data_IF_221224001850
#
_entry.id   IF_221224001850
#
_cell.length_a   1.000
_cell.length_b   1.000
_cell.length_c   1.000
_cell.angle_alpha   90.00
_cell.angle_beta   90.00
_cell.angle_gamma   90.00
#
_symmetry.space_group_name_H-M   'P 1'
#
loop_
_entity.id
_entity.type
_entity.pdbx_description
1 polymer ?
#
# COMPACT_ATOMS: atom_id res chain seq x y z
N UNK A 1 -12.02 -5.31 -10.34
CA UNK A 1 -11.60 -4.45 -10.12
C UNK A 1 -12.91 -3.18 -10.01
N UNK A 2 -13.47 -2.65 -9.53
CA UNK A 2 -14.01 -1.14 -9.81
C UNK A 2 -13.31 0.18 -10.47
N UNK A 3 -13.41 1.28 -10.58
CA UNK A 3 -12.90 2.05 -11.16
C UNK A 3 -12.56 3.20 -9.52
N UNK A 4 -12.99 2.60 -8.50
CA UNK A 4 -12.33 3.24 -7.56
C UNK A 4 -11.39 2.65 -6.84
N UNK A 5 -10.85 1.38 -7.18
CA UNK A 5 -10.05 0.31 -6.98
C UNK A 5 -8.57 0.76 -7.55
N UNK A 6 -8.05 1.35 -7.93
CA UNK A 6 -7.17 1.40 -8.87
C UNK A 6 -5.75 1.89 -7.72
N UNK A 7 -5.01 0.83 -7.67
CA UNK A 7 -3.80 0.76 -7.02
C UNK A 7 -2.75 1.56 -8.05
N UNK A 8 -1.49 2.36 -7.43
CA UNK A 8 -1.11 2.80 -8.25
C UNK A 8 0.04 2.05 -8.95
N UNK A 9 0.40 0.68 -8.65
CA UNK A 9 0.82 0.18 -9.52
C UNK A 9 0.58 -1.48 -8.85
N UNK A 10 1.19 -2.79 -9.70
CA UNK A 10 0.73 -3.77 -9.13
C UNK A 10 2.48 -4.72 -9.72
N UNK A 11 3.08 -4.73 -8.66
CA UNK A 11 4.11 -5.66 -9.21
C UNK A 11 3.88 -7.26 -9.02
N UNK A 12 4.01 -8.03 -9.82
CA UNK A 12 3.46 -9.29 -10.15
C UNK A 12 4.67 -10.61 -10.39
N UNK A 13 6.26 -10.78 -9.26
CA UNK A 13 6.86 -11.98 -9.39
C UNK A 13 6.30 -12.92 -9.37
N UNK A 14 6.83 -14.08 -9.56
CA UNK A 14 6.30 -15.50 -10.11
C UNK A 14 5.99 -15.76 -8.74
N UNK A 15 4.34 -16.24 -8.56
CA UNK A 15 3.59 -16.74 -7.61
C UNK A 15 2.94 -15.18 -6.43
N UNK A 16 3.13 -14.10 -7.14
CA UNK A 16 2.90 -13.49 -6.25
C UNK A 16 2.47 -11.85 -6.95
N UNK A 17 1.46 -10.94 -5.92
CA UNK A 17 1.23 -9.93 -6.91
C UNK A 17 1.35 -8.77 -5.15
N UNK A 18 2.41 -8.04 -5.75
CA UNK A 18 2.24 -6.93 -4.54
C UNK A 18 1.56 -5.41 -5.01
N UNK A 19 1.07 -5.16 -4.24
CA UNK A 19 0.03 -3.96 -4.56
C UNK A 19 0.78 -2.71 -4.16
N UNK A 20 1.54 -1.48 -4.72
CA UNK A 20 2.45 -0.50 -4.04
C UNK A 20 1.30 0.80 -5.11
N UNK A 21 1.30 1.76 -3.60
CA UNK A 21 0.51 2.79 -3.10
C UNK A 21 1.36 3.75 -3.00
N UNK A 22 1.52 4.74 -3.80
CA UNK A 22 2.41 6.06 -3.72
C UNK A 22 1.51 7.49 -2.86
N UNK A 23 2.02 8.08 -2.00
CA UNK A 23 1.17 9.26 -1.45
C UNK A 23 2.39 10.35 -1.09
N UNK A 24 2.54 11.34 -2.08
CA UNK A 24 2.79 12.95 -1.35
C UNK A 24 2.39 13.48 -0.46
N UNK A 25 1.23 13.07 -0.02
CA UNK A 25 0.62 14.24 1.76
C UNK A 25 -0.92 13.60 1.09
N UNK A 26 -0.91 13.00 2.28
CA UNK A 26 -2.85 12.66 2.30
C UNK A 26 -3.02 12.13 3.73
N UNK A 27 -3.78 12.61 4.31
CA UNK A 27 -4.42 12.18 6.18
C UNK A 27 -4.39 10.58 5.99
N UNK A 28 -3.55 10.23 7.30
CA UNK A 28 -3.07 8.90 7.64
C UNK A 28 -4.45 7.91 7.78
N UNK A 29 -5.29 8.43 8.11
CA UNK A 29 -6.51 7.48 7.78
C UNK A 29 -7.21 6.97 6.47
N UNK A 30 -7.44 7.99 5.73
CA UNK A 30 -7.34 7.43 4.37
C UNK A 30 -6.35 7.00 3.49
N UNK A 31 -5.46 6.71 4.01
CA UNK A 31 -4.12 6.12 3.63
C UNK A 31 -4.34 4.65 3.96
N UNK A 32 -4.50 4.18 5.06
CA UNK A 32 -5.00 3.25 5.44
C UNK A 32 -6.21 2.62 5.27
N UNK A 33 -7.35 3.11 5.41
CA UNK A 33 -8.73 2.89 4.64
C UNK A 33 -8.31 2.24 3.59
N UNK A 34 -7.86 3.18 2.48
CA UNK A 34 -7.44 2.94 1.28
C UNK A 34 -6.38 1.58 1.15
N UNK A 35 -5.86 1.27 1.80
CA UNK A 35 -5.16 -0.09 1.88
C UNK A 35 -5.74 -1.57 2.17
N UNK A 36 -6.66 -1.06 4.02
CA UNK A 36 -7.29 -1.84 3.69
C UNK A 36 -8.36 -2.39 2.42
N UNK A 37 -9.22 -1.91 1.95
CA UNK A 37 -9.41 -1.63 0.89
C UNK A 37 -9.11 -2.67 0.12
N UNK A 38 -7.55 -2.56 -0.83
CA UNK A 38 -6.77 -2.92 -1.03
C UNK A 38 -6.86 -4.27 -0.63
N UNK A 39 -6.23 -4.83 0.81
CA UNK A 39 -6.45 -5.71 1.40
C UNK A 39 -7.46 -7.04 1.21
N UNK A 40 -8.38 -6.91 1.17
CA UNK A 40 -9.20 -7.06 0.82
C UNK A 40 -9.53 -8.22 -0.75
N UNK A 41 -8.44 -7.71 -1.44
CA UNK A 41 -8.68 -8.56 -2.97
C UNK A 41 -7.96 -9.47 -2.83
N UNK A 42 -8.48 -10.79 -3.00
CA UNK A 42 -7.43 -11.91 -2.62
C UNK A 42 -6.54 -11.92 -3.18
N UNK A 43 -6.51 -11.50 -4.96
CA UNK A 43 -5.45 -11.25 -5.74
C UNK A 43 -4.14 -10.70 -5.51
N UNK A 44 -4.26 -10.04 -4.41
CA UNK A 44 -3.02 -9.02 -3.81
C UNK A 44 -2.65 -9.61 -2.44
N UNK A 45 -1.41 -10.30 -2.48
CA UNK A 45 -0.82 -10.80 -0.98
C UNK A 45 0.13 -10.20 -0.61
N UNK A 46 0.59 -8.82 -1.02
CA UNK A 46 0.91 -7.88 0.56
C UNK A 46 0.62 -6.64 -0.48
N UNK A 47 0.99 -5.56 0.64
CA UNK A 47 1.25 -4.00 0.24
C UNK A 47 2.29 -3.53 0.79
N UNK A 48 2.58 -2.50 -0.18
CA UNK A 48 3.65 -1.47 0.14
C UNK A 48 3.32 0.31 -0.43
N UNK A 49 3.23 0.94 0.65
CA UNK A 49 2.70 2.33 0.99
C UNK A 49 4.51 2.95 0.56
N UNK A 50 4.46 3.80 -0.34
CA UNK A 50 5.64 4.76 -0.67
C UNK A 50 4.79 6.12 -0.38
N UNK A 51 5.41 6.58 1.30
CA UNK A 51 4.43 7.99 1.46
C UNK A 51 5.57 9.29 1.71
N UNK A 52 5.49 10.78 1.39
CA UNK A 52 6.02 11.50 2.19
C UNK A 52 4.96 12.45 3.49
N UNK A 53 4.25 11.03 3.71
CA UNK A 53 3.41 11.65 4.84
C UNK A 53 4.19 10.23 6.24
N UNK A 54 4.77 11.56 7.13
CA UNK A 54 4.97 10.40 7.99
C UNK A 54 4.13 9.88 8.55
N UNK A 55 3.99 7.98 8.96
CA UNK A 55 3.60 7.54 9.59
C UNK A 55 3.80 5.84 9.23
N UNK A 56 3.05 5.42 9.88
CA UNK A 56 3.75 3.41 10.16
C UNK A 56 2.31 2.31 9.89
N UNK A 57 3.05 1.32 9.18
CA UNK A 57 1.87 0.42 9.19
C UNK A 57 1.40 -0.77 10.26
N UNK A 58 0.65 -1.16 10.40
CA UNK A 58 0.55 -2.35 11.63
C UNK A 58 1.67 -3.09 10.41
N UNK A 59 2.20 -4.43 11.17
CA UNK A 59 2.77 -5.53 9.91
C UNK A 59 1.92 -6.34 9.11
N UNK A 60 0.44 -6.47 9.22
CA UNK A 60 -0.71 -6.92 8.33
C UNK A 60 -1.42 -5.61 8.44
N UNK A 61 -2.07 -6.05 7.25
CA UNK A 61 -3.85 -5.34 6.85
C UNK A 61 -4.36 -6.66 6.33
N UNK A 62 -5.70 -6.90 7.11
CA UNK A 62 -6.26 -7.94 6.70
C UNK A 62 -5.61 -9.24 6.45
N UNK A 63 -4.40 -9.70 7.29
CA UNK A 63 -3.54 -10.62 7.33
C UNK A 63 -3.01 -10.85 6.29
N UNK A 64 -2.35 -9.44 5.19
CA UNK A 64 -1.69 -9.79 4.44
C UNK A 64 -0.44 -8.70 4.80
N UNK A 65 0.86 -8.58 4.47
CA UNK A 65 2.07 -8.33 5.53
C UNK A 65 1.64 -6.82 4.02
N UNK A 66 1.70 -5.75 5.32
CA UNK A 66 1.92 -4.32 5.00
C UNK A 66 3.36 -3.11 5.32
N UNK A 67 3.98 -2.94 4.02
CA UNK A 67 5.19 -1.92 4.31
C UNK A 67 5.21 -0.70 4.00
N UNK A 68 5.53 0.27 5.05
CA UNK A 68 5.44 1.59 4.22
C UNK A 68 7.21 2.04 4.41
N UNK A 69 7.60 2.70 3.25
CA UNK A 69 8.91 3.25 2.77
C UNK A 69 8.26 4.97 3.16
N UNK A 70 9.28 5.91 4.12
CA UNK A 70 9.25 7.14 4.12
C UNK A 70 10.11 7.39 2.91
N UNK A 71 9.96 8.73 1.97
CA UNK A 71 9.97 9.33 1.21
C UNK A 71 10.76 10.41 1.64
N UNK A 72 10.54 11.09 2.45
CA UNK A 72 11.38 12.13 3.20
C UNK A 72 12.39 12.01 3.86
N UNK A 73 13.09 10.67 3.98
CA UNK A 73 13.82 10.22 4.49
C UNK A 73 14.90 8.87 3.20
N UNK A 74 14.22 8.46 2.23
CA UNK A 74 14.65 7.56 1.59
C UNK A 74 15.53 8.60 0.29
N UNK A 75 16.01 9.61 0.49
CA UNK A 75 17.00 10.16 -0.48
C UNK A 75 17.92 10.23 -0.16
N UNK A 76 18.53 9.45 -1.40
CA UNK A 76 20.58 9.15 -1.45
C UNK A 76 21.17 10.08 -2.27
#
# INVERSE_FOLDING_TARGET
MSSRDIIDFLIAPEGARIGVELKLKAQRKAIYRQLCRYAEHEEIHALVLLSGTAMTLPETINGKPAYVFSMGTAWL
#
